data_IF_039912084672
#
_entry.id   IF_039912084672
#
_cell.length_a   1.000
_cell.length_b   1.000
_cell.length_c   1.000
_cell.angle_alpha   90.00
_cell.angle_beta   90.00
_cell.angle_gamma   90.00
#
_symmetry.space_group_name_H-M   'P 1'
#
loop_
_entity.id
_entity.type
_entity.pdbx_description
1 polymer ?
#
# COMPACT_ATOMS: atom_id res chain seq x y z
N UNK A 1 -90.70 14.42 4.68
CA UNK A 1 -91.03 14.17 5.90
C UNK A 1 -89.55 13.35 6.65
N UNK A 2 -88.77 12.55 5.79
CA UNK A 2 -87.32 11.70 6.25
C UNK A 2 -86.22 12.06 5.97
N UNK A 3 -86.25 13.36 6.26
CA UNK A 3 -84.62 13.83 6.04
C UNK A 3 -84.15 14.28 7.68
N UNK A 4 -84.67 14.31 8.52
CA UNK A 4 -84.60 14.55 10.06
C UNK A 4 -83.44 13.46 10.79
N UNK A 5 -83.58 11.82 10.08
CA UNK A 5 -82.77 11.37 11.17
C UNK A 5 -81.64 10.50 10.72
N UNK A 6 -81.17 11.28 9.88
CA UNK A 6 -79.58 11.14 9.33
C UNK A 6 -78.93 12.37 10.56
N UNK A 7 -78.69 12.05 11.32
CA UNK A 7 -78.20 12.94 12.53
C UNK A 7 -76.05 12.40 12.25
N UNK A 8 -75.37 12.68 12.80
CA UNK A 8 -74.35 12.02 12.35
C UNK A 8 -74.16 11.00 13.30
N UNK A 9 -74.43 9.77 12.75
CA UNK A 9 -73.97 8.29 13.41
C UNK A 9 -73.00 8.52 14.41
N UNK A 10 -73.26 8.29 15.68
CA UNK A 10 -72.21 8.34 16.86
C UNK A 10 -71.22 7.39 16.34
N UNK A 11 -69.76 7.65 16.42
CA UNK A 11 -68.61 7.02 16.51
C UNK A 11 -68.74 5.87 17.10
N UNK A 12 -69.51 4.70 16.26
CA UNK A 12 -69.13 3.27 16.86
C UNK A 12 -67.90 3.28 17.51
N UNK A 13 -67.07 3.11 18.16
CA UNK A 13 -65.92 2.80 18.86
C UNK A 13 -65.72 1.54 18.32
N UNK A 14 -65.33 1.11 17.11
CA UNK A 14 -64.88 0.42 16.26
C UNK A 14 -63.47 -0.08 16.75
N UNK A 15 -63.41 -1.12 17.84
CA UNK A 15 -62.25 -1.52 18.10
C UNK A 15 -61.31 -2.38 17.25
N UNK A 16 -61.70 -2.74 16.49
CA UNK A 16 -61.11 -3.46 15.21
C UNK A 16 -60.30 -2.21 14.48
N UNK A 17 -60.89 -1.19 13.74
CA UNK A 17 -60.26 0.09 13.23
C UNK A 17 -58.66 0.62 14.38
N UNK A 18 -59.12 0.58 15.70
CA UNK A 18 -58.33 0.78 16.75
C UNK A 18 -56.98 -0.35 16.97
N UNK A 19 -57.36 -1.43 16.52
CA UNK A 19 -56.49 -2.86 16.71
C UNK A 19 -55.69 -2.59 15.70
N UNK A 20 -56.57 -2.48 14.17
CA UNK A 20 -55.06 -2.46 13.17
C UNK A 20 -54.78 -0.69 13.40
N UNK A 21 -54.95 0.12 13.99
CA UNK A 21 -53.90 1.15 13.57
C UNK A 21 -53.18 0.94 14.81
N UNK A 22 -53.22 0.76 16.37
CA UNK A 22 -51.71 0.20 17.50
C UNK A 22 -51.21 -0.95 16.85
N UNK A 23 -51.73 -2.18 16.67
CA UNK A 23 -50.80 -3.36 16.31
C UNK A 23 -49.54 -2.89 15.52
N UNK A 24 -49.27 -2.35 14.50
CA UNK A 24 -48.21 -2.09 14.13
C UNK A 24 -47.24 -1.27 14.78
N UNK A 25 -47.85 -0.24 15.64
CA UNK A 25 -46.90 0.32 16.88
C UNK A 25 -46.41 -0.75 17.87
N UNK A 26 -47.09 -1.76 18.14
CA UNK A 26 -46.66 -2.52 19.10
C UNK A 26 -46.05 -3.90 18.35
N UNK A 27 -45.64 -3.89 17.43
CA UNK A 27 -44.54 -4.42 16.67
C UNK A 27 -44.07 -4.08 16.01
N UNK A 28 -44.05 -2.76 15.86
CA UNK A 28 -42.25 -1.87 15.96
C UNK A 28 -41.60 -1.91 16.98
N UNK A 29 -42.30 -1.22 18.44
CA UNK A 29 -41.25 -1.79 19.88
C UNK A 29 -41.35 -2.72 19.92
N UNK A 30 -41.80 -4.04 20.11
CA UNK A 30 -41.61 -5.57 19.68
C UNK A 30 -39.79 -5.62 19.17
N UNK A 31 -40.03 -5.04 17.63
CA UNK A 31 -38.83 -5.76 17.23
C UNK A 31 -37.77 -4.90 17.43
N UNK A 32 -37.94 -3.59 18.08
CA UNK A 32 -36.70 -2.48 18.42
C UNK A 32 -36.27 -3.05 19.47
N UNK A 33 -37.18 -4.06 20.74
CA UNK A 33 -36.73 -4.45 21.98
C UNK A 33 -35.64 -5.62 21.40
N UNK A 34 -36.30 -6.55 20.56
CA UNK A 34 -35.96 -7.63 20.24
C UNK A 34 -34.68 -7.34 19.49
N UNK A 35 -34.66 -6.87 18.88
CA UNK A 35 -33.36 -6.23 17.55
C UNK A 35 -32.38 -5.42 18.82
N UNK A 36 -32.26 -5.12 19.78
CA UNK A 36 -31.40 -4.74 20.54
C UNK A 36 -30.81 -5.53 21.66
N UNK A 37 -31.63 -6.29 22.07
CA UNK A 37 -31.05 -7.66 22.95
C UNK A 37 -29.88 -8.22 21.62
N UNK A 38 -30.65 -8.67 20.64
CA UNK A 38 -29.74 -8.95 19.74
C UNK A 38 -28.21 -8.34 19.41
N UNK A 39 -28.33 -7.04 19.20
CA UNK A 39 -27.00 -6.51 19.05
C UNK A 39 -26.52 -6.45 20.04
N UNK A 40 -26.87 -6.72 21.34
CA UNK A 40 -26.11 -7.05 22.76
C UNK A 40 -25.16 -8.27 22.45
N UNK A 41 -25.90 -9.22 22.17
CA UNK A 41 -25.11 -10.37 22.57
C UNK A 41 -24.66 -10.88 21.12
N UNK A 42 -24.81 -10.33 19.67
CA UNK A 42 -23.72 -10.20 18.63
C UNK A 42 -22.51 -9.58 19.00
N UNK A 43 -23.16 -8.34 19.78
CA UNK A 43 -21.55 -7.56 20.13
C UNK A 43 -20.45 -8.10 20.85
N UNK A 44 -21.35 -8.57 22.18
CA UNK A 44 -21.01 -9.31 22.81
C UNK A 44 -19.90 -10.48 22.75
N UNK A 45 -20.54 -11.40 21.67
CA UNK A 45 -19.95 -12.22 21.29
C UNK A 45 -18.29 -12.07 20.32
N UNK A 46 -18.86 -11.06 18.92
CA UNK A 46 -17.76 -10.45 18.23
C UNK A 46 -16.70 -10.05 19.32
N UNK A 47 -16.78 -9.67 20.36
CA UNK A 47 -16.18 -8.97 21.58
C UNK A 47 -15.05 -10.22 22.04
N UNK A 48 -15.65 -11.35 22.39
CA UNK A 48 -15.30 -12.41 22.87
C UNK A 48 -14.00 -13.10 21.68
N UNK A 49 -15.12 -13.21 20.58
CA UNK A 49 -13.91 -14.12 19.89
C UNK A 49 -12.88 -12.99 19.03
N UNK A 50 -12.87 -11.60 19.00
CA UNK A 50 -12.02 -10.98 18.89
C UNK A 50 -10.44 -10.90 20.48
N UNK A 51 -11.53 -11.14 21.67
CA UNK A 51 -10.19 -11.38 22.66
C UNK A 51 -9.64 -12.68 22.52
N UNK A 52 -10.15 -13.63 22.10
CA UNK A 52 -9.49 -14.80 22.07
C UNK A 52 -8.27 -15.09 20.88
N UNK A 53 -8.21 -14.11 20.02
CA UNK A 53 -7.46 -13.61 18.92
C UNK A 53 -6.37 -12.98 19.87
N UNK A 54 -6.52 -12.31 20.26
CA UNK A 54 -5.55 -11.13 21.38
C UNK A 54 -5.30 -10.09 20.42
N UNK A 55 -5.89 -9.92 19.46
CA UNK A 55 -5.90 -8.56 18.29
C UNK A 55 -5.17 -7.37 19.46
N UNK A 56 -5.82 -7.01 20.38
CA UNK A 56 -5.08 -5.71 20.79
C UNK A 56 -3.81 -6.04 21.18
N UNK A 57 -3.29 -7.12 22.07
CA UNK A 57 -1.95 -7.69 22.42
C UNK A 57 -1.06 -7.70 21.02
N UNK A 58 -1.71 -8.43 19.92
CA UNK A 58 -0.78 -8.49 18.77
C UNK A 58 -0.22 -6.71 18.19
N UNK A 59 -1.36 -6.30 17.91
CA UNK A 59 -1.08 -4.71 17.45
C UNK A 59 -0.12 -3.76 18.59
N UNK A 60 -0.63 -3.34 19.38
CA UNK A 60 0.40 -3.08 21.12
C UNK A 60 1.43 -3.41 20.77
N UNK A 61 1.73 -4.98 20.72
CA UNK A 61 3.30 -5.06 20.14
C UNK A 61 4.06 -4.84 19.04
N UNK A 62 2.78 -4.10 18.08
CA UNK A 62 3.36 -3.34 16.88
C UNK A 62 4.02 -2.12 16.80
N UNK A 63 2.67 -1.23 17.45
CA UNK A 63 2.64 -0.16 17.38
C UNK A 63 3.10 0.82 18.32
N UNK A 64 3.45 0.13 19.57
CA UNK A 64 3.69 0.83 20.68
C UNK A 64 2.27 1.66 21.48
N UNK A 65 1.50 1.35 21.28
CA UNK A 65 0.18 1.39 21.06
C UNK A 65 -0.99 0.95 22.22
N UNK A 66 -1.54 1.05 22.93
CA UNK A 66 -2.56 0.22 23.39
C UNK A 66 -4.38 0.26 22.61
N UNK A 67 -4.44 0.02 21.06
CA UNK A 67 -5.59 0.15 20.56
C UNK A 67 -6.63 -0.45 21.09
N UNK A 68 -7.83 -0.13 21.35
CA UNK A 68 -9.36 -1.11 21.57
C UNK A 68 -9.51 -1.11 20.62
N UNK A 69 -9.59 -1.86 19.63
CA UNK A 69 -9.73 -2.19 18.10
C UNK A 69 -11.07 -3.33 18.85
N UNK A 70 -10.83 -4.40 19.87
CA UNK A 70 -11.98 -5.02 20.44
C UNK A 70 -13.20 -4.27 20.83
N UNK A 71 -12.76 -3.42 21.71
CA UNK A 71 -13.90 -2.25 21.59
C UNK A 71 -15.18 -1.87 20.77
N UNK A 72 -14.19 -1.25 19.49
CA UNK A 72 -14.54 -0.84 18.66
C UNK A 72 -15.32 -0.90 17.60
N UNK A 73 -15.02 -2.51 16.99
CA UNK A 73 -15.69 -3.61 16.29
C UNK A 73 -16.85 -3.85 17.02
N UNK A 74 -16.55 -4.31 18.33
CA UNK A 74 -17.95 -4.35 19.04
C UNK A 74 -19.06 -3.64 19.29
N UNK A 75 -18.34 -2.00 19.44
CA UNK A 75 -19.32 -0.95 18.72
C UNK A 75 -20.02 -0.52 17.34
N UNK A 76 -19.03 -1.31 16.52
CA UNK A 76 -19.69 -0.90 15.11
C UNK A 76 -20.68 -1.95 15.14
N UNK A 77 -20.55 -3.24 15.48
CA UNK A 77 -21.48 -4.44 15.07
C UNK A 77 -22.74 -3.85 16.22
N UNK A 78 -22.71 -3.65 17.08
CA UNK A 78 -23.45 -3.04 17.98
C UNK A 78 -24.68 -2.46 16.80
N UNK A 79 -24.02 -0.68 17.06
CA UNK A 79 -24.71 0.14 16.17
C UNK A 79 -25.26 -0.48 14.86
N UNK A 80 -24.62 -1.30 14.05
CA UNK A 80 -24.94 -2.07 13.07
C UNK A 80 -26.57 -2.48 12.92
N UNK A 81 -26.06 -3.09 14.00
CA UNK A 81 -27.43 -4.43 13.91
C UNK A 81 -28.76 -3.83 14.49
N UNK A 82 -28.40 -2.49 15.48
CA UNK A 82 -29.37 -1.44 15.92
C UNK A 82 -30.52 -0.49 15.07
N UNK A 83 -29.12 -0.05 14.06
CA UNK A 83 -30.01 0.09 12.63
C UNK A 83 -30.65 -0.91 12.03
N UNK A 84 -30.56 -1.85 11.84
CA UNK A 84 -31.14 -3.06 11.02
C UNK A 84 -32.47 -3.04 11.81
N UNK A 85 -32.33 -3.27 13.18
CA UNK A 85 -33.63 -3.54 13.85
C UNK A 85 -34.46 -1.63 13.78
N UNK A 86 -34.16 -0.87 13.42
CA UNK A 86 -34.73 0.28 13.82
C UNK A 86 -35.18 0.90 12.08
N UNK A 87 -34.78 0.04 10.74
CA UNK A 87 -35.45 -0.49 9.69
C UNK A 87 -36.28 -0.99 9.87
N UNK A 88 -36.21 -2.23 10.48
CA UNK A 88 -37.24 -3.02 10.31
C UNK A 88 -38.61 -2.84 11.25
N UNK A 89 -38.55 -1.93 12.06
CA UNK A 89 -39.72 -1.11 12.57
C UNK A 89 -39.97 -0.33 12.32
N UNK A 90 -39.23 1.20 11.20
CA UNK A 90 -40.15 1.41 10.55
C UNK A 90 -41.01 0.98 9.29
N UNK A 91 -40.52 0.06 8.43
CA UNK A 91 -40.92 -1.07 7.69
C UNK A 91 -42.33 -1.63 8.40
N UNK A 92 -42.53 -1.59 9.37
CA UNK A 92 -43.61 -2.33 9.72
C UNK A 92 -44.85 -0.87 10.16
N UNK A 93 -44.42 -0.03 10.31
CA UNK A 93 -44.96 1.73 10.41
C UNK A 93 -45.44 1.67 9.30
N UNK A 94 -44.91 1.15 8.15
CA UNK A 94 -45.75 1.96 6.89
C UNK A 94 -45.16 3.10 6.36
N UNK A 95 -43.71 3.79 7.12
CA UNK A 95 -43.52 4.96 6.91
C UNK A 95 -42.46 4.84 4.93
N UNK A 96 -43.24 4.81 4.44
CA UNK A 96 -42.39 3.99 2.75
C UNK A 96 -41.04 5.18 2.47
N UNK A 97 -41.55 6.58 2.65
CA UNK A 97 -40.68 7.60 2.58
C UNK A 97 -39.10 7.91 3.65
N UNK A 98 -39.28 7.14 4.50
CA UNK A 98 -38.24 6.96 5.11
C UNK A 98 -37.44 5.74 5.34
N UNK A 99 -38.44 4.58 5.31
CA UNK A 99 -37.84 2.78 5.26
C UNK A 99 -37.23 2.85 4.15
N UNK A 100 -37.35 3.39 2.96
CA UNK A 100 -36.90 2.74 1.86
C UNK A 100 -35.55 3.26 1.18
N UNK A 101 -35.35 4.05 1.67
CA UNK A 101 -33.65 5.29 1.11
C UNK A 101 -33.11 4.03 2.53
N UNK A 102 -33.51 3.50 3.44
CA UNK A 102 -32.55 3.16 4.61
C UNK A 102 -32.01 1.82 4.71
N UNK A 103 -33.55 1.18 3.65
CA UNK A 103 -33.21 -0.59 3.65
C UNK A 103 -32.18 -0.61 2.55
N UNK A 104 -32.23 0.06 1.79
CA UNK A 104 -31.39 0.40 0.09
C UNK A 104 -30.30 0.49 0.99
N UNK A 105 -29.39 1.31 1.92
CA UNK A 105 -28.69 1.47 1.97
C UNK A 105 -27.75 -0.03 3.41
N UNK A 106 -29.07 0.02 4.13
CA UNK A 106 -28.64 -1.55 4.58
C UNK A 106 -28.48 -2.98 3.59
N UNK A 107 -29.05 -2.94 2.71
CA UNK A 107 -29.15 -4.08 1.54
C UNK A 107 -27.56 -4.04 0.98
N UNK A 108 -27.30 -2.62 1.11
CA UNK A 108 -25.43 -2.16 0.13
C UNK A 108 -24.93 -3.00 1.28
N UNK A 109 -25.17 -2.48 2.74
CA UNK A 109 -23.64 -3.17 3.76
C UNK A 109 -23.88 -4.62 4.04
N UNK A 110 -25.02 -5.14 3.68
CA UNK A 110 -24.97 -6.58 3.82
C UNK A 110 -24.67 -7.33 2.37
N UNK A 111 -24.73 -6.61 1.33
CA UNK A 111 -24.24 -7.30 0.48
C UNK A 111 -22.80 -7.26 0.57
N UNK A 112 -21.59 -6.40 1.02
CA UNK A 112 -20.23 -5.93 1.45
C UNK A 112 -20.04 -7.36 2.69
N UNK A 113 -20.71 -7.57 3.37
CA UNK A 113 -20.32 -8.46 4.51
C UNK A 113 -19.67 -9.99 3.98
N UNK A 114 -20.11 -10.65 2.52
CA UNK A 114 -19.25 -12.06 1.83
C UNK A 114 -18.19 -11.22 1.17
N UNK A 115 -17.81 -9.79 0.87
CA UNK A 115 -17.22 -9.45 -0.21
C UNK A 115 -15.76 -8.99 0.75
N UNK A 116 -16.30 -8.59 2.12
CA UNK A 116 -14.96 -8.49 3.29
C UNK A 116 -14.57 -9.65 3.66
N UNK A 117 -15.53 -10.46 3.92
CA UNK A 117 -14.70 -11.97 4.73
C UNK A 117 -14.21 -12.55 3.24
N UNK A 118 -14.21 -12.85 1.94
CA UNK A 118 -13.47 -12.77 1.05
C UNK A 118 -11.98 -12.38 0.69
N UNK A 119 -12.21 -10.68 0.66
CA UNK A 119 -11.00 -10.13 0.75
C UNK A 119 -9.58 -10.38 1.82
N UNK A 120 -10.59 -10.15 3.29
CA UNK A 120 -9.76 -11.19 4.42
C UNK A 120 -9.07 -12.41 3.85
N UNK A 121 -9.40 -13.41 3.31
CA UNK A 121 -9.51 -14.48 3.04
C UNK A 121 -8.39 -14.29 1.94
N UNK A 122 -8.69 -14.03 1.38
CA UNK A 122 -7.29 -13.25 0.17
C UNK A 122 -6.45 -12.67 0.52
N UNK A 123 -6.47 -11.84 1.12
CA UNK A 123 -5.15 -11.28 1.73
C UNK A 123 -4.72 -11.54 2.82
N UNK A 124 -5.36 -12.34 3.49
CA UNK A 124 -4.47 -13.58 4.06
C UNK A 124 -3.35 -14.65 3.90
N UNK A 125 -4.16 -15.05 2.17
CA UNK A 125 -3.32 -16.03 1.16
C UNK A 125 -2.09 -15.23 0.48
N UNK A 126 -2.27 -14.36 0.70
CA UNK A 126 -0.88 -13.15 0.13
C UNK A 126 -0.32 -12.95 1.13
N UNK A 127 -0.54 -12.60 2.39
CA UNK A 127 0.29 -12.17 3.44
C UNK A 127 0.87 -13.85 3.80
N UNK A 128 0.50 -15.19 3.61
CA UNK A 128 1.36 -16.28 3.56
C UNK A 128 2.20 -16.45 2.28
N UNK A 129 1.72 -16.17 1.10
CA UNK A 129 2.59 -16.24 -0.25
C UNK A 129 3.92 -15.24 0.58
N UNK A 130 3.37 -13.98 0.66
CA UNK A 130 4.65 -12.97 0.72
C UNK A 130 5.71 -13.41 1.96
N UNK A 131 4.93 -13.91 2.75
CA UNK A 131 6.22 -14.64 3.91
C UNK A 131 7.06 -15.96 3.00
N UNK A 132 6.26 -16.85 2.39
CA UNK A 132 6.91 -17.87 1.80
C UNK A 132 7.94 -16.84 0.75
N UNK A 133 7.95 -15.96 0.09
CA UNK A 133 8.72 -15.83 -0.74
C UNK A 133 9.81 -15.00 -0.07
N UNK A 134 9.51 -14.08 0.91
CA UNK A 134 10.73 -13.68 1.63
C UNK A 134 11.90 -14.78 2.48
N UNK A 135 11.17 -15.87 2.91
CA UNK A 135 11.78 -16.97 3.88
C UNK A 135 12.32 -17.62 2.63
N UNK A 136 12.03 -17.88 1.32
CA UNK A 136 12.44 -18.60 0.36
C UNK A 136 13.68 -17.57 -0.02
N UNK A 137 13.36 -16.34 -0.48
CA UNK A 137 14.90 -15.44 -1.07
C UNK A 137 15.66 -15.39 0.00
N UNK A 138 15.49 -14.84 1.31
CA UNK A 138 16.85 -14.85 2.33
C UNK A 138 17.34 -16.04 2.43
N UNK A 139 16.47 -17.06 2.57
CA UNK A 139 17.92 -18.56 2.86
C UNK A 139 18.62 -18.93 1.47
N UNK A 140 17.79 -18.38 0.44
CA UNK A 140 19.00 -18.94 -1.15
C UNK A 140 19.77 -17.81 -0.53
N UNK A 141 19.69 -16.44 -0.65
CA UNK A 141 20.94 -15.35 -0.75
C UNK A 141 21.75 -15.56 0.13
N UNK A 142 21.30 -16.50 1.45
CA UNK A 142 22.39 -15.93 2.65
C UNK A 142 23.36 -17.28 2.80
N UNK A 143 22.84 -17.73 1.70
CA UNK A 143 23.82 -18.91 1.52
C UNK A 143 24.80 -18.84 0.18
N UNK A 144 24.93 -18.03 -0.45
CA UNK A 144 25.62 -17.07 -1.29
C UNK A 144 26.86 -16.63 -0.89
N UNK A 145 27.93 -16.46 -1.06
CA UNK A 145 28.78 -15.61 -0.33
C UNK A 145 28.79 -14.60 -0.97
N UNK A 146 27.79 -14.44 -1.34
CA UNK A 146 27.54 -12.73 -1.88
C UNK A 146 26.67 -11.78 -0.95
N UNK A 147 26.23 -12.18 0.55
CA UNK A 147 25.62 -11.98 1.48
C UNK A 147 26.89 -11.22 2.28
N UNK A 148 28.03 -11.97 2.72
CA UNK A 148 29.08 -11.48 3.51
C UNK A 148 30.20 -10.57 2.25
N UNK A 149 30.48 -10.80 1.31
CA UNK A 149 31.29 -9.93 0.30
C UNK A 149 30.67 -8.52 0.49
N UNK A 150 29.24 -8.07 0.26
CA UNK A 150 28.37 -6.78 0.05
C UNK A 150 28.16 -6.19 1.32
N UNK A 151 28.13 -7.11 2.39
CA UNK A 151 27.85 -6.84 3.37
C UNK A 151 29.02 -6.00 3.66
N UNK A 152 30.09 -6.68 3.64
CA UNK A 152 31.67 -5.89 4.64
C UNK A 152 31.74 -4.66 3.41
N UNK A 153 31.86 -4.65 2.22
CA UNK A 153 32.21 -3.54 1.19
C UNK A 153 31.34 -2.57 1.28
N UNK A 154 30.06 -2.17 1.27
CA UNK A 154 29.13 -1.15 1.66
C UNK A 154 28.76 -1.16 2.85
N UNK A 155 28.53 -1.51 4.35
CA UNK A 155 28.68 -1.41 5.72
C UNK A 155 27.18 -0.94 5.92
N UNK A 156 26.40 -2.15 4.86
CA UNK A 156 24.93 -2.22 4.85
C UNK A 156 24.51 -3.64 5.47
N UNK A 157 23.62 -3.83 6.81
CA UNK A 157 23.44 -4.80 7.22
C UNK A 157 22.86 -5.86 6.48
N UNK A 158 22.77 -7.16 6.22
CA UNK A 158 22.30 -8.13 5.57
C UNK A 158 21.21 -8.13 4.50
N UNK A 159 21.91 -8.19 3.20
CA UNK A 159 21.27 -7.44 1.97
C UNK A 159 20.30 -8.66 1.71
N UNK A 160 21.32 -9.71 2.19
CA UNK A 160 19.68 -10.86 1.79
C UNK A 160 18.43 -10.84 2.48
N UNK A 161 18.39 -10.09 3.58
CA UNK A 161 17.63 -9.56 4.66
C UNK A 161 16.51 -8.60 3.77
N UNK A 162 17.57 -7.47 3.49
CA UNK A 162 16.75 -6.30 2.87
C UNK A 162 15.99 -6.77 1.50
N UNK A 163 16.61 -7.32 0.70
CA UNK A 163 16.07 -8.30 -0.31
C UNK A 163 14.73 -8.99 0.06
N UNK A 164 14.68 -10.01 0.98
CA UNK A 164 13.47 -10.35 1.20
C UNK A 164 12.38 -9.52 1.39
N UNK A 165 12.74 -8.59 2.59
CA UNK A 165 11.61 -7.78 3.02
C UNK A 165 10.82 -6.64 1.50
N UNK A 166 12.17 -6.31 0.80
CA UNK A 166 11.46 -5.59 -0.21
C UNK A 166 10.62 -6.87 -1.20
N UNK A 167 10.84 -7.60 -1.26
CA UNK A 167 10.12 -9.09 -2.31
C UNK A 167 8.69 -9.07 -1.81
N UNK A 168 8.80 -9.14 0.04
CA UNK A 168 7.52 -9.75 1.25
C UNK A 168 6.57 -8.63 0.43
N UNK A 169 7.24 -7.02 0.40
CA UNK A 169 5.76 -5.74 0.09
C UNK A 169 5.34 -6.09 -1.22
N UNK A 170 6.35 -6.09 -1.97
CA UNK A 170 6.21 -6.04 -3.21
C UNK A 170 4.90 -7.67 -3.65
N UNK A 171 4.98 -8.90 -2.97
CA UNK A 171 3.95 -9.81 -3.46
C UNK A 171 3.06 -8.71 -2.04
N UNK A 172 3.02 -8.23 -1.40
CA UNK A 172 1.52 -8.01 -0.65
C UNK A 172 1.31 -6.72 -1.46
N UNK A 173 1.67 -5.92 -2.07
CA UNK A 173 1.38 -5.06 -3.27
C UNK A 173 0.55 -5.59 -4.74
N UNK A 174 1.16 -7.18 -4.99
CA UNK A 174 -0.18 -7.88 -6.11
C UNK A 174 -1.22 -8.47 -5.41
N UNK A 175 -1.29 -8.78 -4.21
CA UNK A 175 -2.70 -8.88 -4.00
C UNK A 175 -3.67 -7.73 -3.52
N UNK A 176 -2.84 -6.52 -3.34
CA UNK A 176 -3.46 -5.38 -3.29
C UNK A 176 -5.06 -5.15 -3.91
N UNK A 177 -4.80 -5.45 -5.42
CA UNK A 177 -5.77 -4.59 -6.53
C UNK A 177 -6.77 -5.77 -6.43
N UNK A 178 -6.59 -6.93 -5.89
CA UNK A 178 -7.66 -8.47 -6.11
C UNK A 178 -8.41 -7.79 -4.73
N UNK A 179 -7.81 -7.84 -3.45
CA UNK A 179 -8.39 -7.29 -2.32
C UNK A 179 -9.42 -5.95 -2.97
N UNK A 180 -9.05 -5.10 -3.55
CA UNK A 180 -9.71 -3.89 -3.81
C UNK A 180 -11.02 -4.35 -4.74
N UNK A 181 -10.46 -5.00 -5.55
CA UNK A 181 -11.29 -5.76 -6.30
C UNK A 181 -12.61 -6.33 -5.67
N UNK A 182 -12.30 -7.48 -5.23
CA UNK A 182 -13.57 -7.68 -3.53
C UNK A 182 -14.46 -7.21 -3.38
N UNK A 183 -13.38 -6.07 -2.68
CA UNK A 183 -14.23 -5.11 -1.68
C UNK A 183 -15.28 -3.76 -2.54
N UNK A 184 -15.16 -4.06 -3.95
CA UNK A 184 -15.92 -3.25 -4.75
C UNK A 184 -15.75 -1.76 -4.99
N UNK A 185 -14.05 -1.50 -4.60
CA UNK A 185 -13.48 -0.05 -4.41
C UNK A 185 -12.57 0.04 -5.24
N UNK A 186 -13.26 0.73 -6.48
CA UNK A 186 -13.13 0.65 -7.78
C UNK A 186 -12.41 1.95 -8.12
N UNK A 187 -12.80 2.78 -7.79
CA UNK A 187 -11.82 3.83 -8.08
C UNK A 187 -10.90 4.29 -7.35
N UNK A 188 -10.05 3.18 -6.50
CA UNK A 188 -8.55 3.26 -6.05
C UNK A 188 -8.08 1.64 -6.75
N UNK A 189 -8.94 0.93 -7.69
CA UNK A 189 -8.15 -0.06 -8.09
C UNK A 189 -7.46 0.38 -9.24
N UNK A 190 -7.96 1.69 -10.15
CA UNK A 190 -6.57 1.75 -11.23
C UNK A 190 -5.35 2.52 -10.93
N UNK A 191 -5.67 3.29 -9.91
CA UNK A 191 -4.53 3.83 -9.45
C UNK A 191 -2.91 2.89 -8.62
N UNK A 192 -3.45 1.84 -7.91
CA UNK A 192 -2.96 1.28 -7.33
C UNK A 192 -2.71 -0.12 -8.20
N UNK A 193 -3.74 -0.24 -9.07
CA UNK A 193 -2.78 -1.26 -10.57
C UNK A 193 -1.63 -0.52 -11.10
N UNK A 194 -1.54 0.99 -11.40
CA UNK A 194 -0.67 1.42 -11.82
C UNK A 194 0.64 1.18 -11.26
N UNK A 195 0.50 1.62 -9.56
CA UNK A 195 1.35 1.23 -9.01
C UNK A 195 2.15 0.31 -8.95
N UNK A 196 1.23 -1.06 -9.34
CA UNK A 196 1.68 -2.35 -9.11
C UNK A 196 2.27 -2.81 -10.48
N UNK A 197 2.39 -1.87 -11.50
CA UNK A 197 2.79 -2.17 -12.81
C UNK A 197 4.04 -1.49 -12.78
N UNK A 198 4.28 -0.39 -12.38
CA UNK A 198 5.40 0.71 -12.02
C UNK A 198 6.57 -0.57 -11.53
N UNK A 199 5.55 -0.71 -9.90
CA UNK A 199 6.38 -1.92 -9.14
C UNK A 199 7.51 -3.15 -9.81
N UNK A 200 6.57 -3.72 -10.71
CA UNK A 200 7.07 -5.00 -11.75
C UNK A 200 8.06 -4.54 -12.45
N UNK A 201 7.47 -3.76 -12.93
CA UNK A 201 8.40 -3.19 -14.05
C UNK A 201 10.10 -2.69 -13.88
N UNK A 202 9.76 -2.63 -12.82
CA UNK A 202 11.42 -2.04 -11.90
C UNK A 202 12.23 -3.03 -11.54
N UNK A 203 11.77 -4.28 -11.70
CA UNK A 203 12.62 -5.54 -11.37
C UNK A 203 13.64 -5.93 -12.35
N UNK A 204 12.91 -5.68 -13.87
CA UNK A 204 13.78 -5.97 -15.03
C UNK A 204 14.84 -5.04 -15.14
N UNK A 205 14.28 -3.18 -15.17
CA UNK A 205 14.91 -2.23 -15.02
C UNK A 205 16.30 -2.44 -14.19
N UNK A 206 16.11 -3.05 -12.64
CA UNK A 206 16.85 -3.10 -12.12
C UNK A 206 18.38 -3.75 -12.90
N UNK A 207 17.91 -4.84 -13.35
CA UNK A 207 19.17 -5.48 -13.74
C UNK A 207 19.49 -4.99 -15.14
N UNK A 208 18.97 -4.29 -16.08
CA UNK A 208 19.64 -3.37 -16.84
C UNK A 208 20.17 -2.37 -16.91
N UNK A 209 19.78 -1.63 -15.49
CA UNK A 209 20.90 -0.62 -14.77
C UNK A 209 21.97 -1.24 -14.27
N UNK A 210 22.06 -1.95 -13.89
CA UNK A 210 23.32 -2.95 -13.04
C UNK A 210 23.85 -3.42 -14.00
N UNK A 211 23.70 -4.32 -15.48
CA UNK A 211 24.63 -4.08 -16.78
C UNK A 211 24.83 -2.79 -16.99
N UNK A 212 24.13 -2.11 -17.20
CA UNK A 212 24.73 -0.40 -17.80
C UNK A 212 26.13 -0.19 -16.85
N UNK A 213 25.77 -0.48 -15.45
CA UNK A 213 26.60 0.00 -14.51
C UNK A 213 27.80 -0.64 -14.87
N UNK A 214 27.72 -2.09 -14.50
CA UNK A 214 28.94 -2.56 -15.05
C UNK A 214 30.09 -2.63 -16.01
N UNK A 215 29.12 -2.62 -17.32
CA UNK A 215 29.72 -2.37 -18.79
C UNK A 215 30.79 -0.95 -18.39
N UNK A 216 29.85 0.19 -18.10
CA UNK A 216 29.95 1.91 -17.78
C UNK A 216 31.52 1.95 -17.39
N UNK A 217 31.51 0.80 -16.04
CA UNK A 217 32.64 0.79 -15.20
C UNK A 217 33.55 0.03 -15.65
N UNK A 218 33.53 -0.88 -16.50
CA UNK A 218 34.83 -1.39 -17.22
C UNK A 218 35.30 -0.28 -18.59
N UNK A 219 34.29 0.29 -19.12
CA UNK A 219 34.94 0.91 -20.07
C UNK A 219 35.81 2.48 -19.07
N UNK A 220 35.39 2.95 -18.37
CA UNK A 220 35.80 4.22 -17.69
C UNK A 220 36.87 3.73 -17.13
N UNK A 221 37.64 2.49 -16.82
CA UNK A 221 38.77 2.21 -16.40
C UNK A 221 39.72 2.05 -17.31
N UNK A 222 38.94 1.28 -18.23
CA UNK A 222 39.79 0.91 -19.52
C UNK A 222 40.33 2.28 -20.15
N UNK A 223 39.57 3.28 -20.12
CA UNK A 223 39.83 4.89 -21.00
C UNK A 223 40.73 5.21 -20.09
N UNK A 224 40.57 5.74 -18.86
CA UNK A 224 41.16 6.07 -17.79
C UNK A 224 43.08 5.68 -18.30
N UNK A 225 42.86 4.27 -18.37
CA UNK A 225 44.47 3.80 -18.34
C UNK A 225 44.98 3.96 -19.88
N UNK A 226 44.35 4.45 -20.81
CA UNK A 226 44.85 4.62 -21.79
C UNK A 226 45.54 6.23 -21.85
N UNK A 227 43.68 7.31 -20.98
CA UNK A 227 44.67 8.82 -20.97
C UNK A 227 45.62 8.66 -19.94
N UNK A 228 46.17 7.89 -18.92
CA UNK A 228 46.89 8.23 -18.33
C UNK A 228 48.42 7.87 -18.16
N UNK A 229 48.33 6.66 -19.52
CA UNK A 229 49.02 6.04 -20.51
C UNK A 229 49.92 7.22 -21.60
N UNK A 230 48.72 7.65 -22.14
CA UNK A 230 48.63 8.37 -23.29
C UNK A 230 49.70 10.00 -22.46
N UNK A 231 49.13 10.63 -21.19
CA UNK A 231 49.93 11.63 -20.93
C UNK A 231 50.94 11.22 -20.23
N UNK A 232 51.68 10.14 -19.99
CA UNK A 232 52.52 9.57 -19.22
C UNK A 232 53.92 9.55 -20.42
N UNK A 233 53.27 9.12 -21.52
CA UNK A 233 54.61 9.14 -22.45
C UNK A 233 54.50 10.31 -23.45
N UNK A 234 53.41 11.07 -23.02
CA UNK A 234 54.17 12.75 -24.04
C UNK A 234 55.24 13.71 -22.84
N UNK A 235 55.15 12.79 -21.66
CA UNK A 235 56.04 13.75 -20.92
C UNK A 235 55.70 15.17 -20.13
N UNK A 236 54.34 15.29 -20.55
CA UNK A 236 53.57 16.12 -19.33
C UNK A 236 53.75 16.57 -18.22
N UNK A 237 54.32 15.45 -17.53
CA UNK A 237 54.83 15.55 -15.92
C UNK A 237 56.39 16.61 -15.83
N UNK A 238 56.85 16.52 -16.64
CA UNK A 238 58.15 16.83 -16.81
C UNK A 238 57.83 18.77 -16.90
N UNK A 239 57.13 18.82 -17.45
CA UNK A 239 56.46 20.08 -17.80
C UNK A 239 55.65 20.79 -16.61
N UNK A 240 54.94 19.83 -16.54
CA UNK A 240 54.18 20.50 -15.16
C UNK A 240 54.55 21.08 -13.85
N UNK A 241 55.57 20.23 -13.54
CA UNK A 241 56.92 20.04 -12.75
C UNK A 241 57.91 21.32 -12.60
N UNK A 242 58.33 21.68 -14.02
CA UNK A 242 58.50 22.86 -14.37
C UNK A 242 57.95 24.34 -13.89
N UNK A 243 56.56 24.50 -14.37
CA UNK A 243 56.07 25.58 -13.92
C UNK A 243 55.26 25.53 -12.59
N UNK A 244 55.49 24.70 -11.38
CA UNK A 244 55.42 24.32 -9.81
C UNK A 244 54.06 23.80 -9.53
N UNK A 245 53.26 23.07 -10.90
CA UNK A 245 52.02 22.62 -10.88
C UNK A 245 52.77 21.48 -10.46
N UNK A 246 51.50 20.25 -10.05
CA UNK A 246 51.69 18.73 -9.18
C UNK A 246 53.34 18.28 -8.70
N UNK A 247 53.69 19.10 -8.25
CA UNK A 247 55.18 18.57 -7.61
C UNK A 247 54.88 17.12 -6.42
N UNK A 248 53.81 17.10 -6.33
CA UNK A 248 53.40 16.00 -5.57
C UNK A 248 52.60 14.85 -6.30
N UNK A 249 51.81 15.03 -7.22
CA UNK A 249 51.14 14.42 -7.76
C UNK A 249 51.23 13.85 -9.08
N UNK A 250 50.72 12.97 -10.03
CA UNK A 250 50.82 12.72 -11.31
C UNK A 250 49.85 12.90 -11.96
N UNK A 251 50.45 13.98 -12.99
CA UNK A 251 49.21 14.57 -14.09
C UNK A 251 48.67 13.80 -14.73
N UNK A 252 49.13 12.33 -14.86
CA UNK A 252 48.17 11.58 -16.23
C UNK A 252 46.83 10.38 -15.08
N UNK A 253 47.73 10.42 -13.87
CA UNK A 253 46.65 10.08 -12.62
C UNK A 253 45.52 11.03 -12.37
N UNK A 254 45.79 12.52 -12.13
CA UNK A 254 44.26 13.34 -12.18
C UNK A 254 43.38 13.38 -13.59
N UNK A 255 44.47 13.50 -14.32
CA UNK A 255 43.24 13.81 -15.90
C UNK A 255 42.79 12.14 -16.32
N UNK A 256 43.53 10.90 -15.80
CA UNK A 256 42.48 9.62 -15.88
C UNK A 256 41.75 10.06 -15.29
N UNK A 257 41.82 9.87 -13.74
CA UNK A 257 40.43 10.09 -12.82
C UNK A 257 39.50 10.98 -13.29
N UNK A 258 39.79 11.83 -13.46
CA UNK A 258 38.78 13.48 -13.96
C UNK A 258 37.74 12.83 -15.20
N UNK A 259 38.47 12.00 -16.21
CA UNK A 259 37.69 11.37 -17.23
C UNK A 259 36.87 10.23 -16.66
N UNK A 260 37.79 9.24 -15.96
CA UNK A 260 37.02 7.90 -15.20
C UNK A 260 35.63 8.81 -14.35
N UNK A 261 35.52 10.02 -13.55
CA UNK A 261 34.85 10.38 -12.87
C UNK A 261 33.21 10.60 -14.09
N UNK A 262 33.70 11.61 -15.64
CA UNK A 262 33.00 11.99 -15.92
C UNK A 262 32.07 11.06 -16.91
N UNK A 263 32.53 9.65 -17.07
CA UNK A 263 32.13 8.46 -17.74
C UNK A 263 31.35 7.58 -16.65
N UNK A 264 31.69 7.69 -15.55
CA UNK A 264 30.98 7.05 -14.61
C UNK A 264 30.03 8.04 -14.32
N UNK A 265 29.62 9.27 -13.93
CA UNK A 265 28.11 10.09 -13.57
C UNK A 265 27.55 10.29 -14.87
N UNK A 266 28.29 9.69 -16.16
CA UNK A 266 27.51 9.31 -17.57
C UNK A 266 26.66 8.37 -17.89
N UNK A 267 27.30 6.78 -17.31
CA UNK A 267 27.02 6.15 -17.67
C UNK A 267 25.75 5.72 -16.00
N UNK A 268 25.84 6.83 -14.70
CA UNK A 268 24.30 6.14 -13.59
C UNK A 268 24.02 7.29 -14.35
N UNK A 269 23.61 8.69 -15.38
CA UNK A 269 22.10 8.90 -15.84
C UNK A 269 21.86 8.06 -16.44
N UNK A 270 22.48 7.20 -17.60
CA UNK A 270 21.82 6.53 -18.14
C UNK A 270 21.18 5.05 -17.35
N UNK A 271 21.92 4.55 -16.25
CA UNK A 271 21.59 3.73 -15.77
C UNK A 271 19.75 4.12 -14.61
N UNK A 272 20.16 5.57 -14.00
CA UNK A 272 18.56 6.36 -13.83
C UNK A 272 18.10 6.28 -14.87
N UNK A 273 18.11 6.58 -15.90
CA UNK A 273 16.84 6.75 -16.89
C UNK A 273 16.54 5.00 -17.32
N UNK A 274 17.54 4.46 -17.51
CA UNK A 274 16.77 2.42 -17.22
C UNK A 274 15.95 2.06 -16.57
N UNK A 275 16.34 2.96 -15.17
CA UNK A 275 15.35 2.60 -13.92
C UNK A 275 13.87 3.68 -14.01
N UNK A 276 13.74 4.15 -14.78
CA UNK A 276 12.58 5.23 -15.13
C UNK A 276 12.69 6.22 -14.05
N UNK A 277 13.68 6.61 -13.37
CA UNK A 277 13.87 7.93 -12.26
C UNK A 277 14.24 9.08 -12.93
N UNK A 278 13.25 9.19 -13.83
CA UNK A 278 13.25 10.97 -14.95
C UNK A 278 13.98 11.96 -13.89
N UNK A 279 13.07 12.01 -13.03
CA UNK A 279 12.96 12.67 -11.89
C UNK A 279 14.75 12.86 -11.15
N UNK A 280 15.40 12.47 -11.30
CA UNK A 280 16.86 12.06 -10.73
C UNK A 280 17.89 12.90 -12.52
N UNK A 281 17.36 11.58 -13.22
CA UNK A 281 18.22 11.39 -14.80
C UNK A 281 18.13 12.94 -15.28
N UNK A 282 17.05 13.65 -15.55
CA UNK A 282 17.10 14.96 -15.99
C UNK A 282 17.18 16.23 -15.43
N UNK A 283 17.96 16.56 -13.94
CA UNK A 283 18.71 16.99 -13.65
C UNK A 283 20.12 17.11 -13.49
N UNK A 284 20.47 15.80 -13.23
CA UNK A 284 22.07 15.27 -13.58
C UNK A 284 22.52 15.57 -15.19
N UNK A 285 21.28 14.89 -15.76
CA UNK A 285 21.95 15.51 -17.17
C UNK A 285 22.29 16.75 -17.70
N UNK A 286 21.99 18.09 -16.96
CA UNK A 286 21.37 19.31 -17.04
C UNK A 286 23.18 19.37 -16.74
N UNK A 287 23.35 19.16 -15.02
CA UNK A 287 24.77 19.85 -14.74
C UNK A 287 26.06 19.22 -15.55
N UNK A 288 25.95 17.81 -15.66
CA UNK A 288 27.16 16.85 -16.66
C UNK A 288 27.07 17.94 -17.81
N UNK A 289 25.73 18.61 -18.46
CA UNK A 289 26.00 19.19 -20.16
C UNK A 289 26.90 20.96 -19.48
N UNK A 290 26.44 21.56 -18.38
CA UNK A 290 27.20 22.71 -17.54
C UNK A 290 28.88 22.35 -17.30
N UNK A 291 29.08 21.38 -16.72
CA UNK A 291 30.50 21.00 -16.32
C UNK A 291 31.43 20.65 -18.06
N UNK A 292 30.55 20.17 -19.30
CA UNK A 292 31.06 19.41 -20.17
C UNK A 292 31.58 20.67 -20.89
N UNK A 293 30.22 22.38 -21.21
CA UNK A 293 30.41 23.17 -21.57
C UNK A 293 31.87 24.40 -20.74
N UNK A 294 32.02 24.01 -19.44
CA UNK A 294 32.64 24.99 -18.72
C UNK A 294 34.52 24.49 -19.32
N UNK A 295 34.23 23.33 -19.87
CA UNK A 295 35.60 23.01 -19.89
C UNK A 295 35.93 23.58 -21.84
N UNK A 296 36.88 24.80 -21.56
CA UNK A 296 37.53 25.24 -22.73
C UNK A 296 38.31 24.46 -23.85
#
# INVERSE_FOLDING_TARGET
MNEFFNGPRGAQFDAMYYWDQFHPILAAIVILLVGWIIALLVAAGVKKLLQKVNTNAKLSSATGRTPNIEGLISKVVFWFILILAVVAALNVLNISGVSGPFSNMVNQVLVYIPNIIAAVVVGFIGWIVARLVRAGVTNVLSRTQLDDKLSSEVGVGGISQNIGEILYWLVLLLFLPIVLSILGLTGLLIPVQNMVNDAVAFLPNIFIAGVIVFVGYILAKIVRGIVEGLINSLGVQSQAEKIGLFKNSNVGKFLGSFVFAIIIITTLIVAFEALGIETISQPATAMLNEILQAIP
#
